data_IF_752296871223
#
_entry.id   IF_752296871223
#
_cell.length_a   1.000
_cell.length_b   1.000
_cell.length_c   1.000
_cell.angle_alpha   90.00
_cell.angle_beta   90.00
_cell.angle_gamma   90.00
#
_symmetry.space_group_name_H-M   'P 1'
#
loop_
_entity.id
_entity.type
_entity.pdbx_description
1 polymer ?
#
# COMPACT_ATOMS: atom_id res chain seq x y z
N UNK A 1 -0.67 -39.46 53.13
CA UNK A 1 -0.53 -39.19 51.87
C UNK A 1 -0.05 -39.85 51.20
N UNK A 2 -0.44 -41.19 50.46
CA UNK A 2 0.71 -42.01 50.04
C UNK A 2 1.48 -41.37 48.96
N UNK A 3 3.18 -41.54 48.87
CA UNK A 3 4.27 -41.04 48.11
C UNK A 3 3.54 -41.78 46.32
N UNK A 4 3.10 -43.29 46.67
CA UNK A 4 3.07 -43.59 44.98
C UNK A 4 1.52 -42.93 44.52
N UNK A 5 0.38 -42.10 45.15
CA UNK A 5 -0.55 -41.18 44.45
C UNK A 5 -0.11 -40.17 44.20
N UNK A 6 1.32 -39.33 44.94
CA UNK A 6 1.58 -38.08 45.01
C UNK A 6 2.21 -38.27 43.38
N UNK A 7 3.26 -39.22 42.57
CA UNK A 7 4.22 -39.73 42.00
C UNK A 7 3.27 -39.88 40.65
N UNK A 8 1.95 -40.81 40.50
CA UNK A 8 1.39 -40.75 39.87
C UNK A 8 0.72 -39.49 39.38
N UNK A 9 -0.32 -38.90 40.08
CA UNK A 9 -0.77 -37.26 40.11
C UNK A 9 0.37 -36.70 39.51
N UNK A 10 1.52 -36.87 39.58
CA UNK A 10 2.45 -35.64 38.80
C UNK A 10 2.66 -36.12 37.40
N UNK A 11 2.62 -37.39 37.36
CA UNK A 11 3.29 -37.60 36.16
C UNK A 11 1.82 -37.53 35.35
N UNK A 12 0.37 -37.39 35.41
CA UNK A 12 -1.05 -37.13 34.92
C UNK A 12 -0.93 -35.56 34.52
N UNK A 13 -0.58 -35.11 35.61
CA UNK A 13 -0.50 -33.29 34.92
C UNK A 13 0.78 -33.11 33.94
N UNK A 14 2.31 -33.56 34.07
CA UNK A 14 3.44 -33.51 33.33
C UNK A 14 2.65 -33.80 31.86
N UNK A 15 1.96 -35.20 31.68
CA UNK A 15 1.11 -35.39 30.22
C UNK A 15 0.48 -35.49 29.93
N UNK A 16 -0.82 -34.58 30.48
CA UNK A 16 -1.70 -33.16 30.17
C UNK A 16 -0.97 -31.85 28.97
N UNK A 17 0.32 -31.80 30.24
CA UNK A 17 0.61 -30.33 29.96
C UNK A 17 1.44 -30.97 28.39
N UNK A 18 2.03 -32.06 28.09
CA UNK A 18 3.08 -31.81 27.23
C UNK A 18 1.87 -32.58 26.23
N UNK A 19 0.74 -33.01 26.28
CA UNK A 19 -0.72 -33.04 24.78
C UNK A 19 -0.84 -31.63 24.19
N UNK A 20 -1.03 -30.77 25.69
CA UNK A 20 -1.55 -29.78 25.24
C UNK A 20 -0.42 -29.02 24.37
N UNK A 21 0.81 -28.57 25.03
CA UNK A 21 1.48 -28.05 24.26
C UNK A 21 2.13 -28.34 22.89
N UNK A 22 1.94 -30.15 22.61
CA UNK A 22 1.47 -30.70 20.88
C UNK A 22 0.45 -29.98 20.23
N UNK A 23 -0.73 -29.95 20.75
CA UNK A 23 -1.72 -29.75 20.27
C UNK A 23 -1.57 -28.29 19.41
N UNK A 24 -0.91 -27.18 20.73
CA UNK A 24 -0.85 -25.55 19.91
C UNK A 24 0.44 -25.65 19.15
N UNK A 25 1.15 -26.84 19.26
CA UNK A 25 2.43 -26.48 18.29
C UNK A 25 1.99 -26.85 16.65
N UNK A 26 0.72 -28.14 16.81
CA UNK A 26 0.53 -28.69 15.38
C UNK A 26 -0.62 -27.58 15.10
N UNK A 27 -1.36 -27.30 16.01
CA UNK A 27 -2.39 -26.10 15.81
C UNK A 27 -1.33 -24.96 14.97
N UNK A 28 -0.96 -24.31 15.40
CA UNK A 28 0.31 -23.43 14.97
C UNK A 28 0.99 -23.75 13.59
N UNK A 29 1.27 -24.78 13.67
CA UNK A 29 2.14 -25.70 11.96
C UNK A 29 1.25 -26.09 10.86
N UNK A 30 0.29 -26.30 11.98
CA UNK A 30 -1.32 -26.35 10.52
C UNK A 30 -1.82 -24.38 9.81
N UNK A 31 -2.06 -24.06 10.90
CA UNK A 31 -1.87 -21.97 11.07
C UNK A 31 -0.75 -22.08 9.31
N UNK A 32 0.09 -21.89 10.02
CA UNK A 32 1.37 -21.96 8.83
C UNK A 32 0.83 -22.80 7.60
N UNK A 33 0.19 -24.13 7.67
CA UNK A 33 0.66 -24.99 6.35
C UNK A 33 -0.78 -24.47 5.54
N UNK A 34 -1.74 -23.74 5.88
CA UNK A 34 -2.44 -23.22 5.00
C UNK A 34 -2.21 -22.67 3.46
N UNK A 35 -2.26 -23.46 2.45
CA UNK A 35 -1.78 -23.91 0.94
C UNK A 35 -1.49 -22.20 0.53
N UNK A 36 -0.55 -21.39 0.62
CA UNK A 36 0.14 -20.53 -0.43
C UNK A 36 -0.22 -20.67 -1.26
N UNK A 37 -1.54 -20.12 -1.35
CA UNK A 37 -2.11 -19.18 -2.96
C UNK A 37 -1.34 -18.88 -2.82
N UNK A 38 -0.07 -18.29 -3.47
CA UNK A 38 0.56 -16.81 -3.45
C UNK A 38 -0.35 -16.12 -3.86
N UNK A 39 -0.97 -15.39 -2.90
CA UNK A 39 -1.81 -14.10 -3.22
C UNK A 39 -1.67 -13.12 -3.99
N UNK A 40 -0.49 -13.03 -4.07
CA UNK A 40 0.56 -12.06 -5.44
C UNK A 40 1.76 -12.63 -5.61
N UNK A 41 1.78 -12.35 -6.66
CA UNK A 41 3.53 -12.69 -7.39
C UNK A 41 4.28 -11.64 -7.83
N UNK A 42 4.21 -10.44 -6.71
CA UNK A 42 5.21 -9.77 -6.89
C UNK A 42 6.97 -10.13 -6.90
N UNK A 43 7.30 -9.89 -7.85
CA UNK A 43 8.70 -10.02 -8.69
C UNK A 43 9.55 -9.40 -7.19
N UNK A 44 10.70 -10.03 -6.39
CA UNK A 44 11.38 -9.83 -5.75
C UNK A 44 12.34 -8.68 -6.56
N UNK A 45 12.62 -7.49 -5.57
CA UNK A 45 13.90 -6.26 -5.97
C UNK A 45 12.86 -5.79 -7.24
N UNK A 46 11.66 -5.94 -7.54
CA UNK A 46 10.83 -4.90 -8.24
C UNK A 46 11.12 -3.32 -7.85
N UNK A 47 11.12 -2.46 -8.77
CA UNK A 47 10.75 -1.05 -8.63
C UNK A 47 9.54 -0.67 -8.36
N UNK A 48 8.76 -0.20 -7.17
CA UNK A 48 7.24 0.55 -7.64
C UNK A 48 7.80 1.65 -7.30
N UNK A 49 6.89 2.54 -8.39
CA UNK A 49 7.16 3.78 -8.35
C UNK A 49 5.55 4.28 -8.69
N UNK A 50 5.39 5.52 -7.47
CA UNK A 50 3.77 6.35 -7.53
C UNK A 50 3.99 7.18 -8.14
N UNK A 51 2.90 7.80 -9.07
CA UNK A 51 3.30 8.77 -10.52
C UNK A 51 2.10 9.14 -10.28
N UNK A 52 2.41 10.14 -10.12
CA UNK A 52 1.30 11.71 -10.93
C UNK A 52 1.68 11.59 -12.76
N UNK A 53 0.10 11.39 -13.62
CA UNK A 53 0.16 11.70 -14.73
C UNK A 53 -0.72 12.86 -15.20
N UNK A 54 -0.35 13.63 -15.68
CA UNK A 54 -1.55 14.80 -16.43
C UNK A 54 -2.24 13.95 -17.79
N UNK A 55 -3.38 13.81 -17.55
CA UNK A 55 -3.64 13.14 -18.70
C UNK A 55 -5.08 13.60 -19.10
N UNK A 56 -5.17 15.25 -18.80
CA UNK A 56 -5.96 16.52 -19.67
C UNK A 56 -5.44 16.63 -21.19
N UNK A 57 -5.36 15.27 -21.78
CA UNK A 57 -5.32 15.57 -23.63
C UNK A 57 -6.37 16.02 -24.26
N UNK A 58 -6.01 16.97 -24.75
CA UNK A 58 -6.82 17.42 -25.81
C UNK A 58 -7.99 18.46 -24.75
N UNK A 59 -7.34 19.12 -23.90
CA UNK A 59 -8.50 20.14 -23.13
C UNK A 59 -7.45 21.78 -23.78
N UNK A 60 -8.13 21.96 -24.63
CA UNK A 60 -8.04 23.20 -25.13
C UNK A 60 -7.86 24.40 -23.90
N UNK A 61 -6.57 24.87 -23.72
CA UNK A 61 -6.19 25.83 -22.73
C UNK A 61 -6.26 25.37 -21.43
N UNK A 62 -6.77 24.69 -20.97
CA UNK A 62 -6.96 24.38 -19.46
C UNK A 62 -6.42 23.04 -19.32
N UNK A 63 -5.46 22.32 -19.73
CA UNK A 63 -4.83 21.12 -19.57
C UNK A 63 -3.63 21.21 -18.69
N UNK A 64 -3.38 22.41 -18.30
CA UNK A 64 -1.97 22.71 -17.16
C UNK A 64 -2.64 22.76 -15.97
N UNK A 65 -1.85 21.76 -14.87
CA UNK A 65 -1.73 21.77 -14.10
C UNK A 65 -0.26 22.12 -12.93
N UNK A 66 -0.96 22.76 -11.60
CA UNK A 66 0.53 22.55 -10.53
C UNK A 66 0.71 21.83 -9.30
N UNK A 67 1.04 20.98 -9.29
CA UNK A 67 1.44 20.41 -7.70
C UNK A 67 2.30 20.17 -6.90
N UNK A 68 2.18 19.86 -5.96
CA UNK A 68 3.10 20.05 -4.54
C UNK A 68 3.00 18.47 -3.80
N UNK A 69 3.72 18.21 -2.86
CA UNK A 69 3.78 17.03 -2.46
C UNK A 69 4.66 17.42 -1.03
N UNK A 70 4.04 17.04 0.08
CA UNK A 70 4.73 17.66 1.17
C UNK A 70 5.68 16.35 1.96
N UNK A 71 6.45 15.81 1.19
CA UNK A 71 7.50 14.75 1.34
C UNK A 71 8.80 15.63 0.96
N UNK A 72 9.16 16.08 1.66
CA UNK A 72 10.57 16.86 1.38
C UNK A 72 10.49 18.46 0.73
N UNK A 73 10.78 19.02 0.24
CA UNK A 73 10.41 20.07 -0.11
C UNK A 73 9.35 20.74 -0.87
N UNK A 74 8.75 21.87 -0.04
CA UNK A 74 7.49 22.02 -0.67
C UNK A 74 7.66 22.96 -2.13
N UNK A 75 8.12 22.58 -3.28
CA UNK A 75 8.54 22.90 -4.66
C UNK A 75 7.15 22.58 -5.43
N UNK A 76 6.27 23.75 -5.93
CA UNK A 76 5.65 23.57 -6.92
C UNK A 76 6.03 23.22 -8.70
N UNK A 77 5.45 22.20 -8.74
CA UNK A 77 6.30 21.77 -10.15
C UNK A 77 4.79 21.94 -10.89
N UNK A 78 5.30 22.93 -12.31
CA UNK A 78 3.91 22.87 -13.41
C UNK A 78 3.95 21.63 -14.39
N UNK A 79 3.29 21.02 -14.65
CA UNK A 79 2.51 20.23 -15.34
C UNK A 79 1.87 20.55 -16.47
N UNK A 80 2.31 19.86 -18.26
CA UNK A 80 1.55 20.10 -18.94
C UNK A 80 0.96 19.02 -19.34
N UNK A 81 -0.18 18.38 -20.44
CA UNK A 81 -0.51 17.47 -20.71
C UNK A 81 0.07 16.81 -21.32
N UNK A 82 0.71 15.24 -20.51
CA UNK A 82 0.68 14.08 -20.83
C UNK A 82 2.78 14.32 -19.75
N UNK A 83 2.90 15.21 -19.03
CA UNK A 83 3.58 14.95 -18.13
C UNK A 83 3.50 14.26 -17.12
N UNK A 84 4.53 13.61 -16.56
CA UNK A 84 4.66 12.41 -15.50
C UNK A 84 5.62 12.40 -14.37
N UNK A 85 5.05 12.26 -13.39
CA UNK A 85 6.53 12.63 -11.74
C UNK A 85 6.16 12.01 -10.94
N UNK A 86 7.57 10.56 -10.91
CA UNK A 86 7.64 10.13 -9.79
C UNK A 86 7.76 10.66 -8.63
N UNK A 87 6.43 10.13 -7.68
CA UNK A 87 6.54 11.40 -6.18
C UNK A 87 7.32 10.13 -4.68
N UNK A 88 7.01 8.85 -5.28
CA UNK A 88 7.75 8.55 -4.26
C UNK A 88 8.30 7.08 -5.12
N UNK A 89 9.41 6.23 -5.15
CA UNK A 89 10.22 4.99 -5.77
C UNK A 89 10.82 4.42 -4.53
N UNK A 90 10.45 2.87 -4.45
CA UNK A 90 11.05 2.48 -3.72
C UNK A 90 11.31 0.61 -4.24
N UNK A 91 12.20 0.20 -3.58
CA UNK A 91 12.49 -1.49 -3.92
C UNK A 91 11.33 -2.30 -3.47
N UNK A 92 10.72 -3.25 -4.08
CA UNK A 92 10.22 -4.46 -3.05
C UNK A 92 11.37 -5.42 -2.68
N UNK A 93 11.20 -5.43 -1.26
CA UNK A 93 12.41 -6.20 -0.51
C UNK A 93 11.49 -7.39 0.50
N UNK A 94 10.60 -7.16 0.42
CA UNK A 94 9.98 -7.71 1.39
C UNK A 94 9.95 -7.23 3.10
N UNK A 95 10.87 -6.17 3.12
CA UNK A 95 10.57 -5.14 4.41
C UNK A 95 9.16 -4.24 4.03
N UNK A 96 8.20 -4.01 5.33
CA UNK A 96 7.43 -3.25 5.34
C UNK A 96 7.45 -2.34 5.53
N UNK A 97 6.70 -1.36 4.10
CA UNK A 97 7.05 -0.10 4.00
C UNK A 97 6.13 0.32 4.05
N UNK A 98 5.71 1.37 5.51
CA UNK A 98 4.47 2.31 5.75
C UNK A 98 5.23 3.79 5.03
N UNK A 99 4.65 4.59 4.00
CA UNK A 99 4.63 5.75 3.34
C UNK A 99 3.65 6.74 3.40
N UNK A 100 3.68 7.93 3.82
CA UNK A 100 2.42 8.84 4.04
C UNK A 100 2.75 10.20 3.41
N UNK A 101 2.29 11.01 2.05
CA UNK A 101 2.45 11.91 1.83
C UNK A 101 1.27 13.17 1.58
N UNK A 102 0.77 14.54 1.23
CA UNK A 102 -0.05 15.03 0.97
C UNK A 102 0.74 15.70 -0.30
N UNK A 103 -0.69 15.45 -1.35
CA UNK A 103 -0.04 16.42 -2.54
C UNK A 103 -1.13 17.25 -2.46
N UNK A 104 -1.19 18.33 -3.17
CA UNK A 104 -1.84 19.06 -3.34
C UNK A 104 -1.66 19.81 -4.84
N UNK A 105 -2.97 19.72 -5.61
CA UNK A 105 -3.19 19.90 -7.24
C UNK A 105 -4.01 21.33 -7.37
N UNK A 106 -3.65 21.98 -8.31
CA UNK A 106 -4.25 23.35 -9.29
C UNK A 106 -4.54 23.37 -10.37
N UNK A 107 -5.27 23.10 -11.14
CA UNK A 107 -5.13 23.25 -12.29
C UNK A 107 -6.88 24.45 -12.59
N UNK A 108 -6.68 25.08 -13.87
CA UNK A 108 -8.08 25.40 -14.37
C UNK A 108 -9.26 24.85 -13.97
N UNK A 109 -9.46 23.80 -13.69
CA UNK A 109 -10.87 23.31 -12.98
C UNK A 109 -11.04 23.52 -11.82
N UNK A 110 -9.91 23.96 -10.42
CA UNK A 110 -10.08 23.93 -9.69
C UNK A 110 -8.74 23.69 -8.51
N UNK A 111 -9.12 22.94 -7.25
CA UNK A 111 -7.99 21.97 -6.71
C UNK A 111 -7.89 20.94 -5.79
N UNK A 112 -7.23 20.36 -5.51
CA UNK A 112 -7.66 18.91 -4.71
C UNK A 112 -6.57 18.95 -3.78
N UNK A 113 -6.87 18.83 -2.74
CA UNK A 113 -6.06 17.64 -1.74
C UNK A 113 -6.14 16.31 -1.42
N UNK A 114 -5.12 15.27 -1.93
CA UNK A 114 -5.62 14.30 -1.49
C UNK A 114 -3.90 13.12 -1.59
N UNK A 115 -4.17 12.16 -0.50
CA UNK A 115 -3.05 11.47 0.00
C UNK A 115 -2.32 10.43 -0.66
N UNK A 116 -1.44 10.46 -0.70
CA UNK A 116 -0.60 9.30 -1.33
C UNK A 116 0.21 8.95 -0.12
N UNK A 117 -0.16 7.11 -0.39
CA UNK A 117 -0.23 6.02 0.83
C UNK A 117 0.46 5.05 0.49
N UNK A 118 1.50 4.74 0.73
CA UNK A 118 2.00 3.29 0.77
C UNK A 118 1.94 2.82 1.57
N UNK A 119 1.78 1.20 1.26
CA UNK A 119 1.18 0.52 2.15
C UNK A 119 1.82 -0.76 2.12
N UNK A 120 2.48 -2.18 2.65
CA UNK A 120 3.26 -2.87 2.22
C UNK A 120 2.57 -4.05 1.15
N UNK A 121 1.29 -4.27 1.10
CA UNK A 121 0.65 -4.45 -0.10
C UNK A 121 0.82 -3.86 -1.41
N UNK A 122 1.27 -1.97 -1.53
CA UNK A 122 1.61 -1.51 -2.89
C UNK A 122 1.84 -1.66 -3.91
N UNK A 123 3.01 -2.83 -3.76
CA UNK A 123 3.71 -3.73 -4.67
C UNK A 123 2.96 -4.23 -5.62
N UNK A 124 1.63 -5.10 -4.43
CA UNK A 124 0.53 -6.05 -5.45
C UNK A 124 -0.76 -5.09 -6.06
N UNK A 125 -0.99 -4.19 -5.75
CA UNK A 125 -1.83 -2.93 -6.39
C UNK A 125 -1.64 -3.32 -8.12
N UNK A 126 -0.21 -2.85 -7.92
CA UNK A 126 -0.01 -2.05 -9.32
C UNK A 126 1.26 -2.86 -10.33
N UNK A 127 0.78 -4.19 -9.62
CA UNK A 127 1.41 -5.53 -10.18
C UNK A 127 0.41 -5.24 -12.33
N UNK A 128 1.05 -5.81 -12.81
CA UNK A 128 2.07 -6.34 -13.19
C UNK A 128 3.33 -5.37 -13.76
N UNK A 129 2.78 -3.97 -13.68
CA UNK A 129 3.64 -2.47 -14.21
C UNK A 129 4.59 -1.83 -13.07
N UNK A 130 4.40 -2.17 -11.75
CA UNK A 130 4.79 -1.96 -10.42
C UNK A 130 4.83 0.07 -10.28
N UNK A 131 3.49 0.57 -11.35
CA UNK A 131 3.59 1.93 -11.32
C UNK A 131 1.69 2.24 -10.54
N UNK A 132 2.16 2.44 -9.62
CA UNK A 132 0.53 3.30 -9.45
C UNK A 132 0.60 4.44 -9.47
N UNK A 133 -0.37 4.83 -10.01
CA UNK A 133 -0.85 5.71 -10.82
C UNK A 133 -1.85 6.54 -10.29
N UNK A 134 -1.43 7.87 -10.40
CA UNK A 134 -2.44 9.25 -9.82
C UNK A 134 -2.77 10.05 -11.39
N UNK A 135 -4.19 10.20 -11.38
CA UNK A 135 -4.54 10.45 -13.30
C UNK A 135 -5.15 11.93 -12.77
N UNK A 136 -4.28 12.80 -13.64
CA UNK A 136 -5.26 14.04 -13.67
C UNK A 136 -5.89 14.28 -14.34
N UNK A 137 -7.64 14.70 -14.24
CA UNK A 137 -8.37 14.50 -15.84
C UNK A 137 -9.30 15.47 -15.10
N UNK A 138 -10.12 15.68 -15.79
CA UNK A 138 -11.40 16.58 -15.53
C UNK A 138 -12.28 16.87 -15.22
N UNK A 139 -12.42 15.76 -14.36
CA UNK A 139 -13.24 15.65 -13.29
C UNK A 139 -12.17 15.38 -11.60
N UNK A 140 -11.39 15.30 -11.70
CA UNK A 140 -10.67 15.62 -10.62
C UNK A 140 -8.94 14.74 -10.74
N UNK A 141 -8.64 14.48 -9.27
CA UNK A 141 -7.25 13.46 -9.73
C UNK A 141 -7.86 11.74 -9.17
N UNK A 142 -7.70 10.75 -10.14
CA UNK A 142 -8.14 9.52 -10.54
C UNK A 142 -6.90 8.78 -9.78
N UNK A 143 -7.29 8.02 -8.87
CA UNK A 143 -6.13 7.16 -8.43
C UNK A 143 -6.33 5.52 -8.51
N UNK A 144 -6.00 5.41 -9.49
CA UNK A 144 -6.06 4.00 -11.10
C UNK A 144 -6.31 2.75 -10.09
N UNK A 145 -5.14 2.19 -9.19
CA UNK A 145 -5.57 1.18 -8.40
C UNK A 145 -6.71 0.55 -7.72
N UNK A 146 -6.91 1.65 -6.79
CA UNK A 146 -8.12 1.41 -6.06
C UNK A 146 -9.61 2.07 -6.79
N UNK A 147 -9.54 2.73 -8.02
CA UNK A 147 -10.72 3.39 -8.59
C UNK A 147 -11.10 4.62 -8.14
N UNK A 148 -10.43 5.46 -7.20
CA UNK A 148 -11.04 6.21 -6.40
C UNK A 148 -10.71 7.59 -6.85
N UNK A 149 -11.70 8.46 -7.00
CA UNK A 149 -11.82 9.97 -7.48
C UNK A 149 -11.76 10.56 -6.17
N UNK A 150 -10.70 11.70 -6.64
CA UNK A 150 -10.25 13.13 -5.63
C UNK A 150 -11.34 14.31 -6.54
N UNK A 151 -12.28 14.33 -6.08
CA UNK A 151 -13.10 15.94 -7.33
C UNK A 151 -12.38 16.72 -6.96
N UNK A 152 -12.55 18.28 -7.99
CA UNK A 152 -11.98 19.50 -7.92
C UNK A 152 -12.95 20.01 -6.62
N UNK A 153 -12.02 20.96 -6.51
CA UNK A 153 -13.09 21.79 -5.29
C UNK A 153 -12.34 23.44 -5.79
N UNK A 154 -13.94 23.80 -6.54
CA UNK A 154 -13.98 25.32 -6.62
C UNK A 154 -13.30 26.23 -6.14
N UNK A 155 -12.04 26.82 -6.28
CA UNK A 155 -11.72 28.65 -5.58
C UNK A 155 -12.92 29.13 -5.24
N UNK A 156 -13.08 29.47 -4.16
CA UNK A 156 -13.92 30.65 -3.92
C UNK A 156 -13.36 31.90 -4.59
#
# INVERSE_FOLDING_TARGET
MNPKTLVTNFLIILLVQISNLSLVVNSLQAYHKKNERREFSVKPNAIVRIVISNDLFGVENNGNAGFVCTNGNKVWRKSKPGDRFVVYQFKYDGKRRQGFTHCHLRSNFGFVNFPVNINPDTSAYCYPSYICGYSVQKNGVFYKPEKKLYRWKKQK
#
